data_IF_100158336260
#
_entry.id   IF_100158336260
#
_cell.length_a   1.000
_cell.length_b   1.000
_cell.length_c   1.000
_cell.angle_alpha   90.00
_cell.angle_beta   90.00
_cell.angle_gamma   90.00
#
_symmetry.space_group_name_H-M   'P 1'
#
loop_
_entity.id
_entity.type
_entity.pdbx_description
1 polymer ?
#
# COMPACT_ATOMS: atom_id res chain seq x y z
N UNK A 1 18.87 3.08 -2.14
CA UNK A 1 18.42 4.62 -2.19
C UNK A 1 17.19 4.89 -2.73
N UNK A 2 17.11 6.38 -2.48
CA UNK A 2 16.08 7.20 -2.70
C UNK A 2 15.88 6.48 -3.92
N UNK A 3 14.37 7.15 -4.85
CA UNK A 3 13.77 7.30 -5.75
C UNK A 3 14.55 8.11 -6.66
N UNK A 4 14.56 9.34 -6.57
CA UNK A 4 15.47 10.10 -7.43
C UNK A 4 17.23 9.88 -7.67
N UNK A 5 17.59 8.63 -7.24
CA UNK A 5 18.62 8.73 -7.11
C UNK A 5 18.88 7.10 -8.72
N UNK A 6 19.82 8.02 -9.83
CA UNK A 6 19.47 7.32 -11.09
C UNK A 6 20.14 5.53 -11.03
N UNK A 7 20.65 4.98 -9.90
CA UNK A 7 20.62 3.91 -8.92
C UNK A 7 19.39 3.02 -8.07
N UNK A 8 18.66 3.70 -8.70
CA UNK A 8 17.77 3.47 -7.58
C UNK A 8 17.05 2.09 -8.22
N UNK A 9 16.38 0.68 -7.78
CA UNK A 9 16.20 -0.35 -8.59
C UNK A 9 15.29 -0.36 -9.41
N UNK A 10 13.98 0.98 -9.12
CA UNK A 10 13.13 0.69 -10.09
C UNK A 10 13.71 1.46 -11.59
N UNK A 11 14.47 2.56 -11.34
CA UNK A 11 14.59 3.37 -12.41
C UNK A 11 15.91 2.17 -13.53
N UNK A 12 16.67 1.60 -12.29
CA UNK A 12 17.46 0.62 -13.04
C UNK A 12 16.74 -0.46 -14.03
N UNK A 13 15.72 -1.05 -13.10
CA UNK A 13 15.18 -2.30 -13.96
C UNK A 13 14.45 -1.51 -15.03
N UNK A 14 13.85 -0.47 -15.34
CA UNK A 14 13.38 0.07 -16.39
C UNK A 14 14.35 -0.01 -17.01
N UNK A 15 15.52 1.06 -17.46
CA UNK A 15 16.32 1.55 -18.16
C UNK A 15 17.02 -0.14 -18.54
N UNK A 16 17.11 -1.38 -18.21
CA UNK A 16 17.36 -2.90 -18.42
C UNK A 16 16.23 -3.19 -18.89
N UNK A 17 15.53 -3.15 -18.92
CA UNK A 17 14.50 -3.72 -19.48
C UNK A 17 14.38 -2.73 -21.13
N UNK A 18 14.70 -1.83 -21.28
CA UNK A 18 14.59 -0.95 -22.31
C UNK A 18 16.09 -1.23 -23.37
N UNK A 19 16.95 -1.85 -22.70
CA UNK A 19 17.93 -2.21 -23.51
C UNK A 19 17.88 -3.50 -23.85
N UNK A 20 17.53 -4.78 -22.83
CA UNK A 20 17.13 -5.89 -23.40
C UNK A 20 16.06 -6.19 -24.14
N UNK A 21 15.10 -5.24 -24.50
CA UNK A 21 14.08 -5.00 -25.07
C UNK A 21 14.67 -4.86 -26.89
N UNK A 22 15.90 -4.49 -26.95
CA UNK A 22 16.60 -4.16 -28.12
C UNK A 22 17.47 -5.41 -28.48
N UNK A 23 17.94 -6.27 -27.69
CA UNK A 23 19.27 -7.26 -27.83
C UNK A 23 18.13 -8.62 -28.00
N UNK A 24 17.20 -8.62 -26.93
CA UNK A 24 16.67 -10.09 -27.08
C UNK A 24 15.51 -10.38 -28.25
N UNK A 25 15.80 -11.64 -29.20
CA UNK A 25 15.10 -12.50 -29.42
C UNK A 25 13.47 -11.87 -29.46
N UNK A 26 12.74 -12.44 -28.41
CA UNK A 26 11.89 -12.02 -28.11
C UNK A 26 11.18 -10.61 -27.12
N UNK A 27 12.20 -9.45 -26.82
CA UNK A 27 12.13 -8.40 -26.87
C UNK A 27 12.29 -8.89 -24.82
N UNK A 28 11.65 -7.42 -24.22
CA UNK A 28 11.97 -7.39 -22.68
C UNK A 28 10.52 -6.88 -22.08
N UNK A 29 9.60 -6.89 -21.17
CA UNK A 29 8.84 -6.66 -21.12
C UNK A 29 9.25 -5.83 -19.51
N UNK A 30 9.49 -4.37 -18.65
CA UNK A 30 8.93 -3.85 -17.71
C UNK A 30 7.33 -3.72 -17.14
N UNK A 31 7.27 -4.66 -15.81
CA UNK A 31 6.01 -4.88 -15.26
C UNK A 31 5.75 -3.21 -14.32
N UNK A 32 6.69 -2.83 -13.77
CA UNK A 32 6.43 -1.24 -13.47
C UNK A 32 5.48 -1.53 -12.60
N UNK A 33 5.53 -1.88 -11.40
CA UNK A 33 4.34 -2.33 -10.46
C UNK A 33 3.56 -0.89 -9.79
N UNK A 34 4.73 0.03 -9.52
CA UNK A 34 4.05 1.07 -8.83
C UNK A 34 3.32 2.30 -10.19
N UNK A 35 3.67 2.45 -11.38
CA UNK A 35 3.13 3.55 -12.14
C UNK A 35 2.20 2.28 -13.37
N UNK A 36 2.16 1.12 -13.65
CA UNK A 36 1.28 -0.23 -14.35
C UNK A 36 -0.24 -0.08 -13.58
N UNK A 37 -0.82 0.67 -14.45
CA UNK A 37 -2.46 0.65 -13.37
C UNK A 37 -2.97 -1.05 -13.76
N UNK A 38 -2.64 -2.11 -14.39
CA UNK A 38 -2.73 -3.24 -14.41
C UNK A 38 -2.71 -3.91 -12.95
N UNK A 39 -1.64 -3.23 -11.64
CA UNK A 39 -1.83 -3.79 -10.87
C UNK A 39 -3.04 -3.32 -9.88
N UNK A 40 -3.44 -2.31 -9.87
CA UNK A 40 -4.41 -1.47 -9.43
C UNK A 40 -6.07 -2.33 -9.88
N UNK A 41 -6.04 -2.25 -11.32
CA UNK A 41 -7.01 -3.25 -12.06
C UNK A 41 -6.93 -4.89 -11.38
N UNK A 42 -6.03 -5.63 -11.39
CA UNK A 42 -6.08 -6.63 -11.08
C UNK A 42 -6.68 -7.22 -9.50
N UNK A 43 -6.73 -5.81 -8.75
CA UNK A 43 -7.12 -5.84 -7.45
C UNK A 43 -8.65 -5.67 -7.17
N UNK A 44 -9.00 -4.73 -8.25
CA UNK A 44 -10.29 -4.72 -8.63
C UNK A 44 -11.29 -5.60 -8.78
N UNK A 45 -10.93 -6.52 -9.99
CA UNK A 45 -11.31 -7.53 -10.77
C UNK A 45 -11.49 -8.80 -9.81
N UNK A 46 -10.48 -8.76 -9.02
CA UNK A 46 -9.90 -10.32 -8.04
C UNK A 46 -10.24 -10.30 -6.66
N UNK A 47 -9.60 -9.18 -6.16
CA UNK A 47 -8.75 -9.38 -4.28
C UNK A 47 -10.53 -8.59 -4.05
N UNK A 48 -10.92 -7.78 -4.16
CA UNK A 48 -12.04 -6.99 -3.78
C UNK A 48 -13.06 -7.84 -4.38
N UNK A 49 -13.40 -8.99 -4.95
CA UNK A 49 -14.79 -9.43 -4.84
C UNK A 49 -14.10 -10.89 -3.98
N UNK A 50 -13.31 -11.29 -4.05
CA UNK A 50 -13.33 -12.35 -2.90
C UNK A 50 -13.44 -11.50 -1.74
N UNK A 51 -13.15 -10.43 -1.27
CA UNK A 51 -12.58 -10.09 -0.10
C UNK A 51 -14.22 -9.95 0.28
N UNK A 52 -15.18 -9.41 -0.55
CA UNK A 52 -16.58 -9.18 -0.58
C UNK A 52 -17.25 -10.12 -0.33
N UNK A 53 -17.33 -11.35 -1.20
CA UNK A 53 -17.34 -12.84 -1.12
C UNK A 53 -17.01 -13.43 0.33
N UNK A 54 -16.00 -13.67 0.89
CA UNK A 54 -15.77 -14.39 2.07
C UNK A 54 -16.25 -13.54 3.26
N UNK A 55 -16.01 -12.36 3.52
CA UNK A 55 -16.97 -11.33 4.16
C UNK A 55 -18.55 -11.58 4.23
N UNK A 56 -18.92 -12.19 2.70
CA UNK A 56 -20.76 -12.13 3.47
C UNK A 56 -21.35 -10.96 2.97
N UNK A 57 -20.74 -9.44 2.51
CA UNK A 57 -21.06 -8.02 2.09
C UNK A 57 -21.00 -7.54 3.56
N UNK A 58 -20.63 -8.11 4.51
CA UNK A 58 -20.72 -7.31 6.10
C UNK A 58 -19.10 -6.52 6.36
N UNK A 59 -18.94 -5.38 5.44
CA UNK A 59 -17.92 -4.79 5.58
C UNK A 59 -18.02 -3.47 6.16
N UNK A 60 -17.20 -2.82 7.14
CA UNK A 60 -17.83 -1.73 7.35
C UNK A 60 -16.30 -0.53 7.08
N UNK A 61 -15.23 -1.03 7.09
CA UNK A 61 -13.97 -0.57 5.99
C UNK A 61 -13.06 -1.34 6.07
N UNK A 62 -12.38 -1.12 5.11
CA UNK A 62 -11.10 -1.22 4.84
C UNK A 62 -9.54 -0.15 5.23
N UNK A 63 -8.50 -1.04 5.32
CA UNK A 63 -7.47 0.12 5.42
C UNK A 63 -5.92 -1.14 5.19
N UNK A 64 -5.59 -0.16 4.17
CA UNK A 64 -3.85 -0.32 3.99
C UNK A 64 -3.37 0.05 4.45
N UNK A 65 -1.89 -0.46 3.99
CA UNK A 65 -0.52 0.19 3.97
C UNK A 65 0.20 0.48 2.57
N UNK A 66 0.58 1.12 1.96
CA UNK A 66 0.76 1.51 0.72
C UNK A 66 2.61 1.20 0.38
N UNK A 67 2.75 -0.06 -0.54
CA UNK A 67 3.70 -0.14 -1.48
C UNK A 67 4.13 0.53 -2.24
N UNK A 68 3.01 0.05 -3.58
CA UNK A 68 2.94 0.23 -5.00
C UNK A 68 1.47 1.46 -5.23
N UNK A 69 0.48 0.63 -4.22
CA UNK A 69 -0.69 1.49 -4.11
C UNK A 69 -1.67 0.72 -4.50
N UNK A 70 -1.55 -0.04 -5.64
CA UNK A 70 -2.35 -0.67 -6.04
C UNK A 70 -3.29 -1.57 -5.56
N UNK A 71 -2.96 -2.18 -4.42
CA UNK A 71 -3.78 -3.07 -3.12
C UNK A 71 -4.70 -2.18 -3.23
N UNK A 72 -4.26 -0.98 -1.97
CA UNK A 72 -5.65 0.01 -1.36
C UNK A 72 -5.64 0.96 -2.20
N UNK A 73 -6.10 1.24 -3.17
CA UNK A 73 -6.44 2.04 -4.29
C UNK A 73 -8.00 0.56 -5.13
N UNK A 74 -6.97 -0.37 -5.58
CA UNK A 74 -7.86 -1.54 -6.04
C UNK A 74 -8.95 -2.20 -5.55
N UNK A 75 -8.58 -2.48 -4.19
CA UNK A 75 -9.23 -2.70 -3.46
C UNK A 75 -10.46 -2.05 -2.81
N UNK A 76 -10.65 -0.88 -2.65
CA UNK A 76 -10.96 0.08 -2.02
C UNK A 76 -11.81 0.58 -3.43
N UNK A 77 -11.54 0.74 -4.38
CA UNK A 77 -12.56 1.04 -5.50
C UNK A 77 -13.42 -0.10 -5.68
N UNK A 78 -13.27 -1.67 -6.04
CA UNK A 78 -13.61 -2.50 -5.78
C UNK A 78 -15.22 -2.80 -5.00
N UNK A 79 -14.35 -2.88 -3.47
CA UNK A 79 -15.41 -2.86 -2.21
C UNK A 79 -16.14 -1.50 -2.65
N UNK A 80 -16.13 -0.60 -2.72
CA UNK A 80 -16.97 0.91 -2.72
C UNK A 80 -18.02 0.41 -4.13
N UNK A 81 -17.84 -0.24 -5.25
CA UNK A 81 -18.56 -0.41 -6.16
C UNK A 81 -19.66 -1.40 -5.64
N UNK A 82 -19.12 -1.93 -4.74
CA UNK A 82 -20.73 -2.90 -4.20
C UNK A 82 -21.64 -2.46 -3.06
N UNK A 83 -20.44 -1.38 -1.85
CA UNK A 83 -21.30 -0.49 -1.01
C UNK A 83 -20.36 0.84 -1.04
N UNK A 84 -20.94 1.98 -1.10
CA UNK A 84 -20.31 3.16 -1.30
C UNK A 84 -19.90 3.32 0.40
N UNK A 85 -20.45 2.79 1.38
CA UNK A 85 -20.63 3.34 2.94
C UNK A 85 -19.19 2.86 3.55
N UNK A 86 -18.63 2.10 2.32
CA UNK A 86 -17.32 1.49 3.09
C UNK A 86 -16.44 2.33 3.23
N UNK A 87 -15.90 2.51 4.63
CA UNK A 87 -14.68 3.69 4.78
C UNK A 87 -13.37 3.00 4.78
N UNK A 88 -12.69 4.19 4.26
CA UNK A 88 -11.41 3.39 3.65
C UNK A 88 -10.46 4.25 3.67
N UNK A 89 -9.18 3.21 4.57
CA UNK A 89 -8.60 4.13 5.84
C UNK A 89 -6.85 3.73 4.56
N UNK A 90 -5.79 4.53 5.18
CA UNK A 90 -4.42 4.64 4.64
C UNK A 90 -3.73 4.19 6.31
N UNK A 91 -3.05 3.49 6.06
CA UNK A 91 -2.13 3.02 7.61
C UNK A 91 -0.92 3.25 6.47
N UNK A 92 -0.26 4.63 7.34
CA UNK A 92 1.52 4.59 6.47
C UNK A 92 2.35 5.28 7.89
N UNK A 93 3.49 3.96 7.23
CA UNK A 93 4.58 3.86 8.66
C UNK A 93 5.19 5.68 8.89
N UNK A 94 6.01 5.88 10.06
CA UNK A 94 6.73 6.77 10.23
C UNK A 94 7.47 6.93 8.86
N UNK A 95 8.13 8.30 8.48
CA UNK A 95 9.47 8.09 7.73
C UNK A 95 8.51 8.12 6.05
N UNK A 96 7.31 7.54 6.23
CA UNK A 96 6.44 8.37 4.53
C UNK A 96 5.85 9.24 4.52
N UNK A 97 5.34 9.78 3.48
CA UNK A 97 5.09 11.01 3.25
C UNK A 97 3.45 11.14 2.56
N UNK A 98 2.88 9.75 2.24
CA UNK A 98 1.41 10.09 2.44
C UNK A 98 0.51 10.25 3.17
N UNK A 99 0.57 10.04 4.79
CA UNK A 99 -0.36 10.39 5.66
C UNK A 99 -0.45 11.99 5.56
N UNK A 100 1.14 12.40 5.28
CA UNK A 100 1.27 14.13 5.01
C UNK A 100 0.24 14.45 3.82
N UNK A 101 0.74 13.75 2.99
CA UNK A 101 -0.05 14.59 1.68
C UNK A 101 -2.03 14.45 1.85
N UNK A 102 -2.45 13.11 2.27
CA UNK A 102 -3.83 13.18 2.51
C UNK A 102 -4.54 13.72 3.55
N UNK A 103 -3.15 14.16 4.79
CA UNK A 103 -3.87 14.89 5.72
C UNK A 103 -3.62 16.87 5.55
N UNK A 104 -2.97 16.95 4.81
CA UNK A 104 -2.32 18.64 4.34
C UNK A 104 -2.36 19.02 2.93
N UNK A 105 -2.19 17.95 1.86
CA UNK A 105 -1.71 18.22 0.38
C UNK A 105 -0.32 18.05 0.69
N UNK A 106 0.78 17.72 0.99
CA UNK A 106 2.38 17.78 1.21
C UNK A 106 2.73 16.82 1.15
N UNK A 107 3.73 16.10 0.54
CA UNK A 107 4.39 15.46 0.65
C UNK A 107 5.74 15.45 1.39
N UNK A 108 5.39 15.44 2.84
CA UNK A 108 6.68 15.37 3.94
C UNK A 108 6.95 14.24 4.15
N UNK A 109 8.01 14.08 4.63
CA UNK A 109 8.26 12.60 4.94
C UNK A 109 8.97 12.88 6.31
N UNK A 110 8.72 12.75 7.91
CA UNK A 110 9.34 12.79 8.68
C UNK A 110 9.78 11.76 9.85
N UNK A 111 11.32 11.69 10.13
CA UNK A 111 10.74 9.93 10.66
C UNK A 111 12.01 8.99 10.08
N UNK A 112 12.12 7.80 10.30
CA UNK A 112 12.38 6.49 9.49
C UNK A 112 11.33 5.68 10.35
N UNK A 113 11.54 4.46 9.47
CA UNK A 113 10.07 3.10 10.17
C UNK A 113 11.50 1.75 9.45
N UNK A 114 11.36 1.04 10.49
CA UNK A 114 12.04 -0.40 10.54
C UNK A 114 11.47 -0.79 9.24
N UNK A 115 9.83 -0.85 8.55
CA UNK A 115 9.20 -1.54 8.15
C UNK A 115 9.83 -1.26 6.58
N UNK A 116 10.01 -2.50 5.99
CA UNK A 116 10.30 -2.90 4.56
C UNK A 116 9.08 -3.24 3.62
N UNK A 117 9.22 -2.19 2.18
CA UNK A 117 8.44 -2.52 1.37
C UNK A 117 7.01 -1.63 1.47
N UNK A 118 6.71 -0.96 2.35
CA UNK A 118 5.78 -0.01 2.59
C UNK A 118 6.39 0.93 2.88
N UNK A 119 5.10 1.95 3.09
CA UNK A 119 5.82 3.94 3.37
C UNK A 119 6.64 4.36 2.05
N UNK A 120 5.16 5.37 1.06
CA UNK A 120 5.56 5.98 0.00
C UNK A 120 6.30 7.19 0.52
N UNK A 121 7.36 7.71 -0.72
CA UNK A 121 7.64 9.20 -0.71
C UNK A 121 7.21 10.14 -2.23
N UNK A 122 6.04 9.56 -2.74
CA UNK A 122 5.84 10.04 -3.91
C UNK A 122 3.93 9.49 -3.83
N UNK A 123 3.40 10.32 -4.53
CA UNK A 123 2.03 9.38 -5.28
C UNK A 123 2.70 8.32 -6.66
N UNK A 124 2.32 7.51 -6.67
CA UNK A 124 2.47 6.57 -7.63
C UNK A 124 1.61 6.38 -8.73
N UNK A 125 1.49 6.18 -9.69
CA UNK A 125 0.42 6.02 -10.76
C UNK A 125 -0.86 4.99 -10.16
N UNK A 126 -0.49 3.72 -9.72
CA UNK A 126 -1.73 3.37 -9.06
C UNK A 126 -2.79 4.03 -7.91
N UNK A 127 -2.24 5.32 -7.32
CA UNK A 127 -2.82 5.87 -6.53
C UNK A 127 -3.57 7.29 -7.33
N UNK A 128 -3.15 7.58 -8.44
CA UNK A 128 -3.39 9.04 -9.22
C UNK A 128 -5.15 8.90 -9.08
N UNK A 129 -5.79 10.19 -8.61
CA UNK A 129 -7.04 9.93 -8.96
C UNK A 129 -7.77 9.27 -7.38
N UNK A 130 -7.27 8.92 -6.34
CA UNK A 130 -7.48 7.86 -5.13
C UNK A 130 -7.48 8.94 -3.89
N UNK A 131 -8.32 8.64 -3.02
CA UNK A 131 -8.44 9.44 -1.98
C UNK A 131 -9.31 8.75 -0.66
N UNK A 132 -7.93 8.21 0.35
CA UNK A 132 -8.78 7.80 1.40
C UNK A 132 -9.87 8.78 2.11
N UNK A 133 -10.74 8.33 2.84
CA UNK A 133 -11.44 9.00 4.07
C UNK A 133 -10.38 9.20 5.26
N UNK A 134 -9.61 8.50 5.26
CA UNK A 134 -8.90 8.62 6.34
C UNK A 134 -7.53 7.87 6.07
N UNK A 135 -6.62 8.97 6.98
CA UNK A 135 -5.37 8.43 6.65
C UNK A 135 -4.25 8.34 8.51
N UNK A 136 -3.85 7.16 8.66
CA UNK A 136 -3.12 7.29 10.81
C UNK A 136 -1.88 7.20 9.84
N UNK A 137 -0.98 7.93 10.82
CA UNK A 137 0.53 7.28 11.13
C UNK A 137 0.60 6.66 12.01
N UNK A 138 1.29 5.49 11.41
CA UNK A 138 1.50 4.50 12.56
C UNK A 138 2.85 4.60 13.33
N UNK A 139 2.98 4.77 14.32
CA UNK A 139 5.01 4.85 15.10
C UNK A 139 5.18 3.14 15.30
N UNK A 140 6.70 3.42 14.65
CA UNK A 140 7.29 1.54 15.13
C UNK A 140 7.03 1.22 16.29
N UNK A 141 7.19 1.74 17.31
CA UNK A 141 6.71 1.30 18.54
C UNK A 141 5.18 0.54 19.27
N UNK A 142 4.11 1.58 18.41
CA UNK A 142 3.11 0.91 18.36
C UNK A 142 3.00 -0.74 17.45
N UNK A 143 3.46 -0.32 16.30
CA UNK A 143 3.35 -1.87 15.79
C UNK A 143 4.50 -2.72 15.95
N UNK A 144 5.47 -2.79 16.53
CA UNK A 144 6.45 -3.78 17.86
C UNK A 144 5.53 -4.44 18.87
N UNK A 145 5.04 -3.07 19.11
CA UNK A 145 4.34 -3.70 20.66
C UNK A 145 3.03 -4.99 20.11
N UNK A 146 2.50 -4.25 19.26
CA UNK A 146 1.30 -4.95 19.02
C UNK A 146 2.07 -6.47 18.30
N UNK A 147 2.38 -6.75 16.92
CA UNK A 147 4.00 -7.53 16.84
C UNK A 147 3.76 -8.80 17.93
N UNK A 148 4.13 -8.11 18.91
CA UNK A 148 4.85 -8.76 19.60
C UNK A 148 3.67 -9.74 20.87
N UNK A 149 2.84 -8.40 21.14
CA UNK A 149 1.40 -8.97 21.67
C UNK A 149 0.22 -10.28 21.13
N UNK A 150 0.64 -9.86 19.53
CA UNK A 150 -0.10 -10.86 18.48
C UNK A 150 0.53 -12.55 19.01
N UNK A 151 2.14 -12.12 19.21
CA UNK A 151 2.66 -13.87 19.17
C UNK A 151 2.36 -14.08 20.32
N UNK A 152 2.00 -13.22 21.63
CA UNK A 152 2.00 -13.74 22.96
C UNK A 152 0.88 -14.10 23.54
N UNK A 153 0.09 -13.64 23.08
CA UNK A 153 -1.87 -13.76 22.83
C UNK A 153 -2.28 -14.65 22.00
N UNK A 154 -2.26 -14.67 21.17
CA UNK A 154 -2.79 -15.22 19.84
C UNK A 154 -2.14 -16.37 19.03
N UNK A 155 -0.71 -16.40 19.30
CA UNK A 155 -0.18 -17.15 18.84
C UNK A 155 0.44 -16.71 17.17
N UNK A 156 -0.35 -15.42 17.09
CA UNK A 156 0.30 -15.20 15.63
C UNK A 156 1.57 -14.52 15.36
N UNK A 157 2.34 -15.14 14.57
CA UNK A 157 3.68 -14.76 14.21
C UNK A 157 3.53 -13.76 12.56
N UNK A 158 3.13 -12.58 12.95
CA UNK A 158 2.94 -11.79 11.77
C UNK A 158 4.26 -10.95 11.50
N UNK A 159 4.23 -10.27 10.26
CA UNK A 159 5.22 -9.45 9.66
C UNK A 159 5.52 -7.60 9.97
N UNK A 160 6.19 -7.03 10.60
CA UNK A 160 5.81 -5.77 10.86
C UNK A 160 5.12 -4.96 9.92
N UNK A 161 4.67 -4.76 8.72
CA UNK A 161 3.61 -4.58 7.82
C UNK A 161 2.43 -4.72 8.11
N UNK A 162 2.24 -5.88 8.66
CA UNK A 162 1.07 -6.86 8.87
C UNK A 162 0.14 -6.03 10.37
N UNK A 163 1.30 -5.79 11.38
CA UNK A 163 1.21 -4.74 12.45
C UNK A 163 0.77 -3.42 12.54
N UNK A 164 1.23 -2.93 11.54
CA UNK A 164 0.80 -1.12 10.89
C UNK A 164 -0.24 -1.49 9.98
N UNK A 165 -0.77 -2.52 9.33
CA UNK A 165 -2.40 -2.79 9.11
C UNK A 165 -2.99 -2.83 10.09
N UNK A 166 -2.90 -3.56 11.04
CA UNK A 166 -3.90 -3.93 12.41
C UNK A 166 -3.92 -2.38 13.38
N UNK A 167 -2.96 -1.96 13.26
CA UNK A 167 -2.90 -0.88 14.39
C UNK A 167 -3.81 0.10 13.89
N UNK A 168 -3.28 0.57 12.25
CA UNK A 168 -4.13 1.11 11.43
C UNK A 168 -5.99 0.85 11.36
N UNK A 169 -6.18 -0.73 11.32
CA UNK A 169 -7.67 -0.81 11.32
C UNK A 169 -8.50 -0.83 12.55
N UNK A 170 -7.04 -0.63 13.90
CA UNK A 170 -7.87 -0.45 15.34
C UNK A 170 -8.37 0.85 15.15
N UNK A 171 -7.32 1.64 14.72
CA UNK A 171 -8.27 3.25 14.69
C UNK A 171 -9.79 3.91 13.55
N UNK A 172 -9.35 2.88 12.70
CA UNK A 172 -10.42 3.01 11.70
C UNK A 172 -12.09 2.35 12.59
N UNK A 173 -11.80 1.65 13.38
CA UNK A 173 -13.01 0.68 13.76
C UNK A 173 -13.84 1.99 15.05
N UNK A 174 -12.79 2.61 15.53
CA UNK A 174 -13.25 3.81 16.48
C UNK A 174 -13.97 4.70 15.84
#
# INVERSE_FOLDING_TARGET
VPYKNPNNYVRLSGRLAEQLAKTEPNGAIWANQFDNHANRQSHIETTAPEIWEQMQGKIDGFICAVGSGGTLAGVATGLQGFNKDIKIGLADPEGAALYSYYTTGELKAEGSSITEGIGQGRITGNLEGFKPDFAYQIPDAEALKLAFDLVMQEGLCLGGSSAINIAGAIRLAK
#
